data_IF_231029139186
#
_entry.id   IF_231029139186
#
_cell.length_a   1.000
_cell.length_b   1.000
_cell.length_c   1.000
_cell.angle_alpha   90.00
_cell.angle_beta   90.00
_cell.angle_gamma   90.00
#
_symmetry.space_group_name_H-M   'P 1'
#
loop_
_entity.id
_entity.type
_entity.pdbx_description
1 polymer ?
#
# COMPACT_ATOMS: atom_id res chain seq x y z
N UNK A 1 -0.87 -10.41 -17.12
CA UNK A 1 -0.26 -9.52 -16.29
C UNK A 1 -1.12 -8.32 -16.22
N UNK A 2 -1.15 -8.02 -15.15
CA UNK A 2 -2.45 -6.49 -14.51
C UNK A 2 -1.61 -5.59 -15.41
N UNK A 3 -2.29 -4.53 -16.39
CA UNK A 3 -1.48 -3.21 -16.53
C UNK A 3 -0.97 -2.06 -16.01
N UNK A 4 -0.38 -2.92 -14.61
CA UNK A 4 -0.72 -1.79 -13.71
C UNK A 4 0.53 -0.82 -13.95
N UNK A 5 0.37 0.14 -14.11
CA UNK A 5 1.74 1.46 -14.31
C UNK A 5 1.61 1.98 -12.78
N UNK A 6 2.81 1.69 -12.23
CA UNK A 6 2.95 1.92 -10.95
C UNK A 6 2.94 3.69 -11.10
N UNK A 7 2.50 4.43 -10.02
CA UNK A 7 2.35 5.75 -10.20
C UNK A 7 3.13 6.68 -9.44
N UNK A 8 4.18 5.52 -9.01
CA UNK A 8 4.85 6.07 -8.05
C UNK A 8 4.27 6.52 -6.42
N UNK A 9 5.01 7.27 -5.56
CA UNK A 9 4.59 8.15 -4.68
C UNK A 9 3.44 7.85 -4.18
N UNK A 10 2.45 8.23 -4.97
CA UNK A 10 0.97 8.66 -4.66
C UNK A 10 -0.07 7.19 -4.49
N UNK A 11 0.90 6.27 -5.17
CA UNK A 11 0.47 4.63 -5.33
C UNK A 11 0.41 3.95 -3.51
N UNK A 12 1.87 4.06 -3.00
CA UNK A 12 2.35 3.91 -2.13
C UNK A 12 1.33 4.70 -0.80
N UNK A 13 0.88 5.90 -1.24
CA UNK A 13 -0.02 7.01 -0.10
C UNK A 13 -1.12 6.36 -0.12
N UNK A 14 -2.01 5.90 -0.90
CA UNK A 14 -3.26 5.54 -1.04
C UNK A 14 -3.13 4.06 -0.12
N UNK A 15 -2.23 3.11 -0.98
CA UNK A 15 -2.11 1.78 -0.29
C UNK A 15 -2.09 2.05 1.18
N UNK A 16 -1.19 3.03 1.93
CA UNK A 16 -1.35 2.87 3.49
C UNK A 16 -2.09 3.59 3.80
N UNK A 17 -3.03 4.39 3.31
CA UNK A 17 -4.41 4.85 3.95
C UNK A 17 -5.29 3.61 3.76
N UNK A 18 -5.31 2.59 2.53
CA UNK A 18 -5.80 1.65 2.99
C UNK A 18 -5.72 0.64 4.27
N UNK A 19 -4.06 0.29 4.47
CA UNK A 19 -3.76 -0.57 5.21
C UNK A 19 -3.98 0.38 6.77
N UNK A 20 -3.84 1.37 7.05
CA UNK A 20 -4.50 1.95 8.03
C UNK A 20 -5.85 1.96 8.64
N UNK A 21 -6.68 1.88 7.74
CA UNK A 21 -7.93 1.88 7.77
C UNK A 21 -8.42 0.43 8.07
N UNK A 22 -7.52 -0.51 7.36
CA UNK A 22 -8.15 -2.34 7.59
C UNK A 22 -7.27 -2.06 9.00
N UNK A 23 -6.40 -1.87 9.23
CA UNK A 23 -6.05 -1.87 11.00
C UNK A 23 -6.90 -1.37 11.41
N UNK A 24 -7.75 -0.35 11.79
CA UNK A 24 -8.42 0.03 12.90
C UNK A 24 -9.80 -0.94 12.68
N UNK A 25 -10.01 -1.19 11.54
CA UNK A 25 -11.97 -2.23 11.50
C UNK A 25 -11.12 -3.32 11.76
N UNK A 26 -9.74 -4.37 12.18
CA UNK A 26 -9.48 -5.21 12.63
C UNK A 26 -9.62 -5.70 13.72
N UNK A 27 -10.71 -6.36 14.35
CA UNK A 27 -10.34 -6.88 16.12
C UNK A 27 -9.21 -8.02 16.22
N UNK A 28 -9.24 -8.80 14.87
CA UNK A 28 -8.28 -9.80 15.06
C UNK A 28 -6.52 -9.45 15.21
N UNK A 29 -5.77 -9.37 16.16
CA UNK A 29 -4.42 -9.38 16.79
C UNK A 29 -3.29 -9.91 15.64
N UNK A 30 -3.25 -11.37 14.81
CA UNK A 30 -2.82 -11.24 14.65
C UNK A 30 -3.00 -10.71 13.30
N UNK A 31 -3.61 -10.41 12.90
CA UNK A 31 -4.07 -9.33 11.42
C UNK A 31 -3.90 -7.98 11.37
N UNK A 32 -3.82 -7.80 12.55
CA UNK A 32 -3.06 -6.16 13.08
C UNK A 32 -1.38 -6.36 12.73
N UNK A 33 -0.79 -7.67 13.29
CA UNK A 33 0.29 -7.15 12.87
C UNK A 33 0.84 -8.04 11.76
N UNK A 34 0.27 -8.56 11.42
CA UNK A 34 0.53 -8.52 9.63
C UNK A 34 0.12 -7.12 8.69
N UNK A 35 -0.60 -6.27 9.41
CA UNK A 35 -1.00 -4.74 9.06
C UNK A 35 -0.28 -4.31 8.99
N UNK A 36 0.52 -3.81 10.28
CA UNK A 36 1.43 -3.29 10.89
C UNK A 36 2.96 -3.08 10.47
N UNK A 37 3.20 -4.91 9.82
CA UNK A 37 4.56 -4.77 9.31
C UNK A 37 4.41 -4.57 7.89
N UNK A 38 3.42 -4.15 6.80
CA UNK A 38 3.05 -3.91 5.66
C UNK A 38 3.23 -2.47 5.54
N UNK A 39 2.57 -2.01 6.61
CA UNK A 39 2.75 -0.21 6.93
C UNK A 39 3.31 0.10 7.07
N UNK A 40 4.66 -0.45 8.15
CA UNK A 40 6.23 -0.13 7.78
C UNK A 40 6.77 -0.36 7.00
N UNK A 41 6.76 -1.29 6.31
CA UNK A 41 7.48 -1.57 4.86
C UNK A 41 6.80 -0.79 3.79
N UNK A 42 5.57 -0.42 3.65
CA UNK A 42 5.70 1.10 2.78
C UNK A 42 5.81 2.10 3.06
N UNK A 43 5.80 2.51 4.36
CA UNK A 43 6.73 3.61 5.13
C UNK A 43 8.56 3.60 4.59
N UNK A 44 8.87 3.08 4.92
CA UNK A 44 10.40 2.59 3.94
C UNK A 44 10.36 2.42 3.10
N UNK A 45 9.74 2.65 1.66
CA UNK A 45 9.81 2.88 0.37
C UNK A 45 9.49 4.60 0.39
N UNK A 46 8.40 5.18 1.10
CA UNK A 46 8.66 6.41 0.86
C UNK A 46 9.45 6.93 1.54
N UNK A 47 10.14 6.65 2.39
CA UNK A 47 11.69 7.32 3.18
C UNK A 47 13.03 7.61 1.97
N UNK A 48 12.80 6.50 1.12
CA UNK A 48 13.70 5.73 0.20
C UNK A 48 12.97 7.19 -1.38
N UNK A 49 11.97 7.44 -1.11
CA UNK A 49 11.15 8.59 -2.37
C UNK A 49 11.47 9.72 -1.90
N UNK A 50 12.05 10.06 -0.16
CA UNK A 50 12.32 11.75 0.42
C UNK A 50 13.50 11.71 -0.32
N UNK A 51 14.21 10.92 -0.21
CA UNK A 51 15.83 10.52 -0.18
C UNK A 51 16.05 10.25 -1.94
N UNK A 52 15.22 9.88 -2.50
CA UNK A 52 15.42 9.97 -3.87
C UNK A 52 14.25 10.22 -4.98
N UNK A 53 13.39 10.73 -5.55
CA UNK A 53 12.35 10.99 -5.97
C UNK A 53 12.25 10.29 -7.04
N UNK A 54 13.20 9.73 -7.93
CA UNK A 54 13.27 8.98 -8.83
C UNK A 54 13.42 7.02 -8.56
N UNK A 55 13.53 7.09 -7.27
CA UNK A 55 13.10 5.89 -6.28
C UNK A 55 12.04 4.49 -7.36
N UNK A 56 12.57 3.54 -7.60
CA UNK A 56 11.51 2.75 -8.42
C UNK A 56 11.62 1.58 -7.34
N UNK A 57 10.91 1.00 -6.46
CA UNK A 57 10.63 -0.26 -5.97
C UNK A 57 11.21 -0.88 -6.56
N UNK A 58 11.15 -2.88 -6.39
CA UNK A 58 11.63 -3.88 -7.20
C UNK A 58 10.28 -4.15 -7.81
N UNK A 59 10.36 -5.12 -8.85
CA UNK A 59 9.03 -5.67 -9.36
C UNK A 59 8.00 -6.55 -8.51
N UNK A 60 8.68 -7.34 -7.07
CA UNK A 60 7.55 -7.22 -6.28
C UNK A 60 6.95 -6.90 -5.26
N UNK A 61 7.88 -5.89 -5.33
CA UNK A 61 6.82 -4.95 -4.42
C UNK A 61 5.55 -4.47 -5.35
N UNK A 62 6.23 -3.96 -6.44
CA UNK A 62 5.00 -2.84 -7.29
C UNK A 62 4.02 -3.88 -7.40
N UNK A 63 4.28 -5.66 -7.42
CA UNK A 63 2.99 -6.61 -7.82
C UNK A 63 1.89 -6.35 -6.00
N UNK A 64 2.96 -6.74 -5.35
CA UNK A 64 2.18 -6.37 -3.89
C UNK A 64 1.92 -5.00 -3.88
N UNK A 65 2.11 -4.03 -4.33
CA UNK A 65 1.37 -2.63 -4.12
C UNK A 65 -0.26 -2.77 -5.32
N UNK A 66 0.07 -3.45 -6.21
CA UNK A 66 -0.71 -3.03 -7.09
C UNK A 66 -2.05 -3.90 -6.90
N UNK A 67 -2.18 -5.03 -5.42
CA UNK A 67 -3.28 -5.65 -4.96
C UNK A 67 -3.82 -4.35 -4.06
N UNK A 68 -2.60 -3.87 -3.08
CA UNK A 68 -3.40 -3.10 -1.90
C UNK A 68 -4.11 -2.05 -2.95
N UNK A 69 -3.80 -1.24 -3.86
CA UNK A 69 -4.46 -0.37 -4.90
C UNK A 69 -5.51 -0.86 -5.32
N UNK A 70 -5.84 -1.91 -5.83
CA UNK A 70 -6.92 -2.38 -6.59
C UNK A 70 -7.95 -2.50 -5.52
N UNK A 71 -7.30 -3.09 -4.17
CA UNK A 71 -8.01 -3.38 -2.89
C UNK A 71 -8.29 -1.95 -2.74
N UNK A 72 -8.02 -0.60 -2.18
CA UNK A 72 -8.28 0.65 -2.37
C UNK A 72 -9.58 0.65 -2.78
N UNK A 73 -9.32 0.52 -3.79
CA UNK A 73 -10.23 1.10 -5.19
C UNK A 73 -11.48 0.48 -4.64
N UNK A 74 -11.72 -0.59 -4.97
CA UNK A 74 -12.92 -1.13 -4.42
C UNK A 74 -13.46 -1.15 -3.24
N UNK A 75 -12.97 -0.57 -2.13
CA UNK A 75 -13.11 -0.40 -0.83
C UNK A 75 -13.48 1.42 -1.10
N UNK A 76 -13.06 2.51 -1.83
CA UNK A 76 -13.74 3.48 -1.86
C UNK A 76 -14.62 3.16 -3.14
N UNK A 77 -14.85 2.82 -3.85
CA UNK A 77 -16.27 2.02 -4.89
C UNK A 77 -17.08 1.92 -3.99
N UNK A 78 -16.97 0.68 -2.98
CA UNK A 78 -18.02 0.69 -2.39
C UNK A 78 -18.08 1.20 -0.79
N UNK A 79 -17.82 2.54 -0.81
CA UNK A 79 -18.70 3.65 0.07
C UNK A 79 -19.04 4.49 -0.93
N UNK A 80 -19.49 4.69 -1.95
CA UNK A 80 -19.83 5.28 -2.85
C UNK A 80 -21.46 5.20 -2.99
#
# INVERSE_FOLDING_TARGET
MSNYEFGGRSDIEKSLDMLVNLDNAQSNALAVLEIDSEIERLQRELDKYDVNPNHVPDADFIEILSGYVERADDWNASKA
#
